data_IF_661723856472
#
_entry.id   IF_661723856472
#
_cell.length_a   1.000
_cell.length_b   1.000
_cell.length_c   1.000
_cell.angle_alpha   90.00
_cell.angle_beta   90.00
_cell.angle_gamma   90.00
#
_symmetry.space_group_name_H-M   'P 1'
#
loop_
_entity.id
_entity.type
_entity.pdbx_description
1 polymer ?
#
# COMPACT_ATOMS: atom_id res chain seq x y z
N UNK A 1 -2.25 -23.39 -1.69
CA UNK A 1 -2.77 -24.17 -2.50
C UNK A 1 -1.65 -25.48 -3.19
N UNK A 2 -2.12 -26.41 -3.66
CA UNK A 2 -1.11 -27.05 -4.41
C UNK A 2 -1.35 -27.02 -5.89
N UNK A 3 0.05 -27.06 -6.32
CA UNK A 3 0.44 -26.55 -7.98
C UNK A 3 0.28 -27.92 -8.65
N UNK A 4 1.12 -28.60 -8.51
CA UNK A 4 1.04 -30.18 -8.70
C UNK A 4 1.19 -31.49 -7.37
N UNK A 5 0.45 -32.38 -8.26
CA UNK A 5 0.84 -34.01 -7.04
C UNK A 5 -0.64 -33.71 -6.21
N UNK A 6 -0.25 -34.56 -5.02
CA UNK A 6 -1.40 -34.12 -3.82
C UNK A 6 -1.11 -33.51 -2.57
N UNK A 7 -1.55 -33.53 -1.98
CA UNK A 7 -1.65 -33.15 -0.26
C UNK A 7 -1.58 -34.90 0.42
N UNK A 8 -1.26 -34.38 1.55
CA UNK A 8 -0.89 -35.53 3.24
C UNK A 8 -2.54 -35.91 3.03
N UNK A 9 -2.13 -37.39 3.40
CA UNK A 9 -3.72 -38.20 3.66
C UNK A 9 -3.18 -38.15 4.73
N UNK A 10 -4.42 -38.86 5.87
CA UNK A 10 -4.56 -38.73 7.20
C UNK A 10 -3.91 -40.69 7.68
N UNK A 11 -3.62 -41.30 6.11
CA UNK A 11 -3.60 -42.40 6.12
C UNK A 11 -1.88 -42.27 6.00
N UNK A 12 -1.07 -41.44 5.54
CA UNK A 12 -0.19 -41.25 5.02
C UNK A 12 0.85 -40.44 6.62
N UNK A 13 0.19 -39.50 7.37
CA UNK A 13 0.48 -39.09 8.59
C UNK A 13 0.52 -40.73 9.56
N UNK A 14 -0.18 -41.32 9.38
CA UNK A 14 -0.75 -42.68 10.39
C UNK A 14 0.13 -43.45 10.59
N UNK A 15 0.31 -44.07 9.44
CA UNK A 15 1.01 -44.98 8.54
C UNK A 15 3.13 -44.72 9.01
N UNK A 16 3.04 -42.83 9.19
CA UNK A 16 4.40 -42.75 8.90
C UNK A 16 4.95 -42.72 8.31
N UNK A 17 4.34 -42.68 6.68
CA UNK A 17 5.28 -42.39 5.83
C UNK A 17 6.22 -41.44 5.71
N UNK A 18 7.15 -41.70 4.67
CA UNK A 18 9.00 -40.96 4.61
C UNK A 18 8.24 -40.01 2.97
N UNK A 19 7.59 -39.28 2.63
CA UNK A 19 6.85 -38.12 1.60
C UNK A 19 6.77 -36.69 2.36
N UNK A 20 7.34 -36.08 1.38
CA UNK A 20 7.08 -34.75 1.18
C UNK A 20 6.35 -33.51 0.51
N UNK A 21 6.32 -32.70 0.68
CA UNK A 21 5.67 -31.51 -0.10
C UNK A 21 6.50 -30.45 -0.01
N UNK A 22 6.50 -30.24 -1.24
CA UNK A 22 7.91 -28.59 -1.09
C UNK A 22 7.01 -27.45 -1.86
N UNK A 23 7.95 -26.24 -1.22
CA UNK A 23 7.26 -24.83 -1.40
C UNK A 23 7.87 -24.64 -2.82
N UNK A 24 7.12 -23.38 -3.21
CA UNK A 24 7.69 -22.85 -5.22
C UNK A 24 8.59 -23.21 -5.32
N UNK A 25 9.56 -22.53 -4.71
CA UNK A 25 10.86 -22.09 -5.06
C UNK A 25 12.00 -23.01 -4.80
N UNK A 26 11.35 -24.17 -4.12
CA UNK A 26 13.10 -25.72 -4.21
C UNK A 26 12.67 -26.12 -5.83
N UNK A 27 12.14 -26.37 -6.30
CA UNK A 27 12.30 -27.07 -7.68
C UNK A 27 13.46 -26.18 -8.56
N UNK A 28 12.87 -24.89 -8.27
CA UNK A 28 14.02 -24.24 -9.37
C UNK A 28 15.42 -24.48 -8.63
N UNK A 29 15.87 -24.52 -7.13
CA UNK A 29 16.68 -24.49 -6.73
C UNK A 29 17.77 -25.36 -7.44
N UNK A 30 17.03 -26.24 -7.42
CA UNK A 30 17.52 -27.66 -7.51
C UNK A 30 17.70 -28.10 -9.23
N UNK A 31 17.52 -27.00 -10.40
CA UNK A 31 17.14 -27.08 -11.60
C UNK A 31 16.95 -28.25 -12.07
N UNK A 32 15.28 -28.56 -11.25
CA UNK A 32 14.35 -29.54 -11.64
C UNK A 32 12.78 -29.04 -12.07
N UNK A 33 12.11 -29.21 -13.15
CA UNK A 33 10.86 -29.04 -13.56
C UNK A 33 9.92 -29.61 -12.38
N UNK A 34 8.63 -28.89 -11.88
CA UNK A 34 7.84 -28.71 -10.97
C UNK A 34 6.50 -30.10 -10.87
N UNK A 35 6.68 -30.30 -12.08
CA UNK A 35 6.11 -31.87 -11.92
C UNK A 35 7.50 -32.89 -11.98
N UNK A 36 8.38 -32.77 -12.56
CA UNK A 36 9.80 -33.65 -13.04
C UNK A 36 10.33 -34.53 -11.68
N UNK A 37 9.89 -33.28 -10.68
CA UNK A 37 10.15 -33.58 -9.23
C UNK A 37 9.50 -34.60 -8.42
N UNK A 38 8.24 -34.42 -9.01
CA UNK A 38 7.11 -35.54 -8.45
C UNK A 38 7.97 -37.04 -8.46
N UNK A 39 7.67 -37.53 -7.47
CA UNK A 39 8.30 -39.33 -6.92
C UNK A 39 9.61 -39.11 -7.61
N UNK A 40 10.43 -38.04 -7.22
CA UNK A 40 11.22 -38.51 -6.42
C UNK A 40 11.95 -38.59 -5.49
N UNK A 41 13.02 -38.65 -4.76
CA UNK A 41 13.63 -38.94 -3.36
C UNK A 41 14.48 -37.31 -3.09
N UNK A 42 14.03 -36.88 -1.61
CA UNK A 42 14.94 -35.79 -1.07
C UNK A 42 15.72 -36.41 0.16
N UNK A 43 16.65 -36.10 0.11
CA UNK A 43 17.45 -35.91 1.65
C UNK A 43 16.94 -35.26 3.23
N UNK A 44 16.52 -35.49 3.69
CA UNK A 44 15.93 -34.64 4.62
C UNK A 44 16.89 -35.43 5.98
N UNK A 45 17.77 -34.63 6.57
CA UNK A 45 18.72 -35.04 7.78
C UNK A 45 18.84 -36.42 7.73
N UNK A 46 19.49 -36.59 6.42
CA UNK A 46 19.78 -38.15 6.08
C UNK A 46 18.85 -39.39 6.04
N UNK A 47 18.01 -39.03 5.56
CA UNK A 47 16.88 -39.67 5.55
C UNK A 47 16.03 -39.22 4.14
N UNK A 48 15.64 -40.33 3.24
CA UNK A 48 15.60 -40.48 2.20
C UNK A 48 13.86 -39.89 2.11
N UNK A 49 13.25 -39.19 1.66
CA UNK A 49 11.79 -38.76 1.68
C UNK A 49 11.24 -38.73 -0.15
N UNK A 50 9.98 -39.47 -0.56
CA UNK A 50 9.54 -39.33 -2.12
C UNK A 50 8.50 -37.70 -1.80
N UNK A 51 9.23 -37.07 -2.96
CA UNK A 51 8.17 -36.26 -3.30
C UNK A 51 6.99 -36.06 -3.67
N UNK A 52 5.85 -35.93 -3.32
CA UNK A 52 4.59 -36.04 -3.54
C UNK A 52 3.49 -34.97 -4.20
N UNK A 53 4.12 -33.73 -3.69
CA UNK A 53 3.63 -32.40 -4.05
C UNK A 53 4.38 -31.29 -4.27
N UNK A 54 4.14 -30.14 -4.97
CA UNK A 54 4.33 -28.90 -4.72
C UNK A 54 3.59 -27.91 -4.51
N UNK A 55 4.03 -26.99 -3.49
CA UNK A 55 2.63 -26.17 -3.61
C UNK A 55 2.78 -24.59 -4.31
N UNK A 56 1.67 -23.56 -4.45
CA UNK A 56 1.50 -22.98 -5.23
C UNK A 56 2.69 -21.56 -4.41
N UNK A 57 2.99 -20.56 -5.45
CA UNK A 57 3.96 -19.67 -5.22
C UNK A 57 2.99 -19.10 -4.04
N UNK A 58 3.26 -18.80 -3.30
CA UNK A 58 2.27 -17.46 -2.27
C UNK A 58 3.54 -15.91 -1.93
N UNK A 59 4.44 -16.18 -2.43
CA UNK A 59 5.39 -14.98 -2.26
C UNK A 59 6.08 -14.55 -0.79
N UNK A 60 7.24 -14.21 -0.87
CA UNK A 60 7.95 -13.66 0.37
C UNK A 60 7.07 -12.39 1.22
N UNK A 61 6.41 -12.55 1.97
CA UNK A 61 5.65 -11.75 2.69
C UNK A 61 6.84 -11.39 4.28
N UNK A 62 8.11 -11.05 3.80
CA UNK A 62 8.73 -10.23 4.71
C UNK A 62 10.23 -11.22 5.17
N UNK A 63 11.07 -10.66 5.43
CA UNK A 63 12.53 -11.42 6.20
C UNK A 63 12.73 -12.95 7.05
N UNK A 64 11.68 -13.10 7.60
CA UNK A 64 11.72 -13.85 8.68
C UNK A 64 11.17 -15.37 8.29
N UNK A 65 10.47 -16.03 7.36
CA UNK A 65 10.37 -17.02 7.34
C UNK A 65 9.79 -17.13 5.63
N UNK A 66 10.43 -17.84 4.42
CA UNK A 66 9.77 -17.20 2.89
C UNK A 66 8.90 -18.88 2.68
N UNK A 67 7.76 -18.95 2.71
CA UNK A 67 6.60 -19.94 2.79
C UNK A 67 7.12 -20.63 1.30
N UNK A 68 7.71 -20.20 0.34
CA UNK A 68 7.45 -21.06 -0.67
C UNK A 68 9.26 -21.77 -1.24
N UNK A 69 9.91 -21.74 -0.06
CA UNK A 69 11.27 -22.17 0.28
C UNK A 69 11.13 -23.39 1.81
N UNK A 70 10.25 -23.70 2.02
CA UNK A 70 9.92 -24.25 2.86
C UNK A 70 8.83 -25.89 2.36
N UNK A 71 9.88 -27.44 3.27
CA UNK A 71 9.64 -28.48 3.13
C UNK A 71 8.92 -28.90 4.06
N UNK A 72 7.71 -29.55 3.93
CA UNK A 72 6.62 -30.23 4.65
C UNK A 72 6.80 -31.65 4.47
N UNK A 73 6.58 -31.86 5.70
CA UNK A 73 6.52 -33.54 6.30
C UNK A 73 5.52 -33.97 7.09
N UNK A 74 4.63 -35.13 6.43
CA UNK A 74 3.58 -35.18 8.21
C UNK A 74 4.18 -35.50 9.69
N UNK A 75 3.27 -35.33 10.32
CA UNK A 75 3.81 -34.53 11.49
C UNK A 75 4.43 -36.08 12.29
N UNK A 76 4.03 -36.91 12.54
CA UNK A 76 4.22 -38.13 13.24
C UNK A 76 5.38 -38.26 12.73
N UNK A 77 5.88 -38.85 11.33
CA UNK A 77 6.85 -38.96 10.09
C UNK A 77 8.24 -38.01 11.32
N UNK A 78 7.84 -36.54 11.30
CA UNK A 78 9.11 -35.83 11.63
C UNK A 78 9.67 -36.06 13.41
N UNK A 79 8.36 -36.25 14.21
CA UNK A 79 8.40 -36.63 15.21
C UNK A 79 9.14 -37.75 15.68
N UNK A 80 9.18 -38.84 14.67
CA UNK A 80 9.41 -40.30 15.08
C UNK A 80 11.12 -40.22 14.21
N UNK A 81 11.06 -39.76 13.74
CA UNK A 81 12.15 -40.51 12.40
C UNK A 81 13.33 -38.89 12.23
N UNK A 82 12.52 -37.60 12.62
CA UNK A 82 13.47 -36.48 12.11
C UNK A 82 13.79 -35.75 13.08
N UNK A 83 12.93 -35.97 13.93
CA UNK A 83 13.33 -34.49 15.56
C UNK A 83 13.46 -35.53 16.59
N UNK A 84 12.89 -35.86 16.82
CA UNK A 84 12.79 -37.11 18.09
C UNK A 84 12.33 -36.09 19.30
N UNK A 85 10.95 -35.65 19.16
CA UNK A 85 10.97 -34.98 20.24
C UNK A 85 9.40 -34.44 20.00
N UNK A 86 8.45 -34.46 21.69
CA UNK A 86 6.98 -34.32 21.30
C UNK A 86 6.73 -33.01 22.21
N UNK A 87 7.72 -32.21 21.73
CA UNK A 87 7.43 -31.12 21.82
C UNK A 87 7.13 -30.04 20.36
N UNK A 88 5.84 -29.72 20.21
CA UNK A 88 5.49 -28.63 18.79
C UNK A 88 6.30 -27.25 19.01
N UNK A 89 6.89 -26.58 17.87
CA UNK A 89 7.39 -25.64 18.07
C UNK A 89 6.00 -24.59 18.12
N UNK A 90 4.93 -24.66 16.86
CA UNK A 90 3.96 -23.90 16.58
C UNK A 90 2.65 -24.68 16.35
N UNK A 91 1.54 -23.81 16.88
CA UNK A 91 0.08 -24.77 16.01
C UNK A 91 -0.44 -23.33 15.54
N UNK A 92 -0.76 -23.98 14.08
CA UNK A 92 -1.98 -22.80 13.15
C UNK A 92 -2.95 -23.16 13.78
N UNK A 93 -3.87 -22.26 14.02
CA UNK A 93 -5.29 -22.15 14.18
C UNK A 93 -6.14 -21.65 12.78
N UNK A 94 -7.13 -21.82 12.32
CA UNK A 94 -7.44 -21.30 11.42
C UNK A 94 -9.19 -20.95 11.60
N UNK A 95 -9.59 -19.70 12.18
CA UNK A 95 -10.67 -19.44 12.65
C UNK A 95 -11.96 -19.91 11.55
N UNK A 96 -13.08 -19.56 11.83
CA UNK A 96 -13.90 -19.45 10.93
C UNK A 96 -14.52 -18.22 10.43
N UNK A 97 -14.02 -17.35 10.94
CA UNK A 97 -14.80 -16.04 10.30
C UNK A 97 -13.52 -14.73 11.06
N UNK A 98 -13.22 -13.87 10.59
CA UNK A 98 -12.67 -12.92 11.53
C UNK A 98 -13.30 -11.87 12.49
N UNK A 99 -13.93 -11.84 12.73
CA UNK A 99 -14.69 -11.02 13.94
C UNK A 99 -14.54 -12.22 15.39
N UNK A 100 -14.67 -13.26 15.00
CA UNK A 100 -14.31 -14.32 16.09
C UNK A 100 -13.12 -14.59 16.57
N UNK A 101 -12.09 -13.70 15.84
CA UNK A 101 -10.28 -14.06 15.61
C UNK A 101 -10.30 -13.64 17.55
N UNK A 102 -10.58 -12.84 18.21
CA UNK A 102 -10.50 -12.07 19.50
C UNK A 102 -11.32 -13.25 20.43
N UNK A 103 -12.23 -13.65 20.23
CA UNK A 103 -12.50 -14.75 21.16
C UNK A 103 -11.96 -15.88 21.01
N UNK A 104 -12.16 -16.10 19.80
CA UNK A 104 -10.78 -17.46 19.92
C UNK A 104 -9.48 -17.62 20.31
N UNK A 105 -8.79 -16.38 20.05
CA UNK A 105 -8.25 -16.16 20.66
C UNK A 105 -8.06 -16.74 22.31
N UNK A 106 -9.18 -16.46 23.27
CA UNK A 106 -9.28 -16.22 24.54
C UNK A 106 -9.81 -17.09 24.89
N UNK A 107 -10.10 -17.94 23.97
CA UNK A 107 -11.01 -19.48 24.21
C UNK A 107 -9.52 -20.26 24.27
N UNK A 108 -8.24 -20.23 23.31
CA UNK A 108 -7.13 -20.83 23.00
C UNK A 108 -6.34 -20.81 24.23
N UNK A 109 -6.17 -19.49 25.00
CA UNK A 109 -5.54 -18.86 25.63
C UNK A 109 -6.09 -19.91 26.98
N UNK A 110 -7.10 -19.47 27.30
CA UNK A 110 -8.31 -20.71 28.35
C UNK A 110 -7.31 -22.17 28.20
N UNK A 111 -7.84 -22.70 26.98
CA UNK A 111 -7.68 -24.16 27.11
C UNK A 111 -5.98 -24.53 27.05
N UNK A 112 -5.28 -23.63 26.26
CA UNK A 112 -3.82 -23.61 26.75
C UNK A 112 -3.41 -23.79 27.80
N UNK A 113 -3.87 -22.56 28.59
CA UNK A 113 -3.19 -22.58 30.01
C UNK A 113 -3.92 -23.77 31.54
N UNK A 114 -4.98 -24.37 30.99
CA UNK A 114 -5.31 -25.37 31.59
C UNK A 114 -4.76 -26.70 31.13
N UNK A 115 -4.30 -27.15 29.54
CA UNK A 115 -3.14 -27.66 29.78
C UNK A 115 -1.88 -27.71 30.12
N UNK A 116 -1.36 -26.44 29.74
CA UNK A 116 -0.39 -26.30 30.60
C UNK A 116 -0.14 -26.07 31.94
N UNK A 117 -1.57 -26.11 32.79
CA UNK A 117 -1.77 -26.39 34.70
C UNK A 117 -0.98 -24.81 35.17
N UNK A 118 -1.13 -24.09 34.12
CA UNK A 118 -0.85 -22.68 34.76
C UNK A 118 -2.08 -21.92 35.63
N UNK A 119 -1.53 -21.55 36.71
CA UNK A 119 -1.79 -20.97 38.22
C UNK A 119 -2.36 -19.53 37.37
N UNK A 120 -3.87 -18.87 38.22
CA UNK A 120 -4.21 -17.75 37.77
C UNK A 120 -3.14 -16.73 38.35
N UNK A 121 -2.65 -15.51 37.95
CA UNK A 121 -1.53 -14.85 37.68
C UNK A 121 -0.40 -15.24 37.99
N UNK A 122 -0.20 -16.19 37.44
CA UNK A 122 0.71 -16.67 36.68
C UNK A 122 1.37 -16.26 34.81
N UNK A 123 2.78 -15.79 34.45
CA UNK A 123 3.03 -15.96 33.13
C UNK A 123 2.71 -16.41 32.02
N UNK A 124 1.95 -16.34 31.06
CA UNK A 124 1.73 -17.89 29.94
C UNK A 124 3.39 -18.41 29.60
N UNK A 125 3.59 -19.28 29.38
CA UNK A 125 4.69 -20.04 28.71
C UNK A 125 4.58 -20.21 27.13
N UNK A 126 3.58 -19.98 26.70
CA UNK A 126 3.66 -19.67 25.27
C UNK A 126 2.87 -18.49 24.68
N UNK A 127 3.02 -18.14 23.41
CA UNK A 127 2.66 -16.91 22.58
C UNK A 127 1.75 -17.19 21.68
N UNK A 128 0.17 -16.39 21.68
CA UNK A 128 -0.78 -16.39 20.46
C UNK A 128 0.00 -15.40 19.81
N UNK A 129 0.20 -15.65 18.61
CA UNK A 129 0.34 -14.22 17.04
C UNK A 129 -1.62 -14.50 16.26
N UNK A 130 -1.96 -13.54 16.97
CA UNK A 130 -3.03 -13.14 15.51
C UNK A 130 -2.26 -12.32 14.25
N UNK A 131 -2.52 -13.08 13.46
CA UNK A 131 -2.27 -12.30 11.88
C UNK A 131 -3.01 -10.83 11.92
N UNK A 132 -4.36 -10.76 12.27
CA UNK A 132 -4.81 -9.77 12.32
C UNK A 132 -4.24 -8.68 13.09
N UNK A 133 -3.56 -8.45 14.08
CA UNK A 133 -2.78 -7.75 14.58
C UNK A 133 -2.06 -6.97 14.05
N UNK A 134 -0.88 -7.73 13.21
CA UNK A 134 0.15 -7.76 12.35
C UNK A 134 -0.31 -6.85 11.46
N UNK A 135 -1.59 -7.39 10.84
CA UNK A 135 -1.87 -6.34 9.30
C UNK A 135 -2.74 -5.04 10.28
N UNK A 136 -3.59 -5.18 11.00
CA UNK A 136 -4.07 -4.17 11.60
C UNK A 136 -2.63 -2.61 12.48
N UNK A 137 -1.76 -2.74 12.73
CA UNK A 137 -0.47 -2.77 13.03
C UNK A 137 0.36 -2.26 11.63
N UNK A 138 0.38 -2.90 10.52
CA UNK A 138 0.70 -2.24 9.59
C UNK A 138 -0.23 -1.03 8.87
N UNK A 139 -1.43 -1.97 8.50
CA UNK A 139 -2.45 -0.84 8.32
C UNK A 139 -2.35 0.54 9.09
N UNK A 140 -2.21 0.65 10.39
CA UNK A 140 -2.36 1.86 11.07
C UNK A 140 -0.77 2.56 10.64
N UNK A 141 0.19 2.13 10.88
CA UNK A 141 1.59 2.70 10.51
C UNK A 141 1.15 3.45 8.83
N UNK A 142 0.39 2.48 7.51
CA UNK A 142 0.45 3.22 6.77
C UNK A 142 -0.08 4.53 6.44
N UNK A 143 -2.00 4.25 6.98
CA UNK A 143 -2.48 5.27 7.21
C UNK A 143 -2.03 6.69 7.87
N UNK A 144 -1.12 6.37 9.28
CA UNK A 144 -0.34 7.53 9.58
C UNK A 144 0.87 8.00 8.76
N UNK A 145 1.02 7.21 8.09
CA UNK A 145 2.25 7.93 7.30
C UNK A 145 0.95 8.52 5.70
N UNK A 146 0.12 8.03 5.58
CA UNK A 146 -0.68 8.66 4.34
C UNK A 146 -1.00 10.16 5.10
N UNK A 147 -1.75 10.45 6.49
CA UNK A 147 -2.12 11.84 6.80
C UNK A 147 -1.43 12.69 6.81
N UNK A 148 0.52 11.70 7.46
CA UNK A 148 1.90 12.81 7.35
C UNK A 148 1.85 13.18 6.30
N UNK A 149 1.66 12.46 4.89
CA UNK A 149 2.20 12.73 3.51
C UNK A 149 1.10 13.84 3.05
N UNK A 150 -0.24 13.59 3.44
CA UNK A 150 -1.57 14.30 2.86
C UNK A 150 -1.32 16.29 3.72
N UNK A 151 -1.05 15.54 4.94
CA UNK A 151 -0.65 17.17 5.54
C UNK A 151 0.29 17.66 4.89
N UNK A 152 1.68 17.23 4.54
CA UNK A 152 2.67 18.24 3.98
C UNK A 152 2.37 18.51 2.69
N UNK A 153 1.48 17.53 1.98
CA UNK A 153 1.05 17.64 1.15
C UNK A 153 -0.36 19.25 1.04
N UNK A 154 -1.03 19.21 1.85
CA UNK A 154 -2.10 20.09 2.62
C UNK A 154 -1.10 21.54 1.87
N UNK A 155 -0.17 21.67 3.57
CA UNK A 155 1.04 22.80 3.19
C UNK A 155 1.42 23.25 1.96
N UNK A 156 2.33 22.20 1.43
CA UNK A 156 2.94 22.56 0.02
C UNK A 156 1.88 23.37 -1.25
N UNK A 157 0.53 23.05 -0.89
CA UNK A 157 -0.43 23.62 -1.63
C UNK A 157 -0.88 24.73 -1.05
N UNK A 158 -0.55 24.93 0.19
CA UNK A 158 -1.41 26.25 0.41
C UNK A 158 -0.46 27.94 0.39
N UNK A 159 0.79 27.21 0.36
CA UNK A 159 2.16 28.33 -0.28
C UNK A 159 2.13 27.86 -1.47
N UNK A 160 1.74 27.52 -2.36
CA UNK A 160 1.77 27.77 -3.53
C UNK A 160 0.39 27.88 -4.03
N UNK A 161 -0.24 28.08 -3.29
CA UNK A 161 -2.01 28.98 -3.44
C UNK A 161 -1.46 30.51 -3.64
N UNK A 162 -1.18 30.49 -2.33
CA UNK A 162 -0.80 32.01 -1.95
C UNK A 162 0.20 32.32 -3.22
N UNK A 163 1.07 31.99 -3.52
CA UNK A 163 2.05 32.34 -4.56
C UNK A 163 1.01 32.38 -6.22
N UNK A 164 0.40 31.70 -6.25
CA UNK A 164 -0.49 32.05 -7.51
C UNK A 164 -1.46 33.18 -7.13
N UNK A 165 -1.85 33.96 -6.06
CA UNK A 165 -2.44 34.63 -5.63
C UNK A 165 -2.17 35.75 -5.64
N UNK A 166 -0.57 35.52 -5.12
CA UNK A 166 0.16 37.09 -5.18
C UNK A 166 0.85 37.35 -7.08
N UNK A 167 1.13 36.30 -7.31
CA UNK A 167 1.95 36.65 -9.36
C UNK A 167 0.23 37.32 -9.62
N UNK A 168 -1.04 36.66 -9.77
CA UNK A 168 -1.91 37.47 -10.17
C UNK A 168 -2.13 38.90 -9.54
N UNK A 169 -2.17 39.14 -8.21
CA UNK A 169 -1.96 40.48 -7.80
C UNK A 169 -1.07 41.42 -8.42
N UNK A 170 -0.14 40.94 -8.98
CA UNK A 170 0.89 42.25 -9.46
C UNK A 170 0.66 41.76 -10.60
N UNK A 171 0.37 41.19 -11.43
CA UNK A 171 -0.13 40.88 -13.33
C UNK A 171 -1.37 41.91 -13.22
N UNK A 172 -2.29 42.09 -12.10
CA UNK A 172 -3.65 43.02 -12.03
C UNK A 172 -3.08 44.09 -12.35
N UNK A 173 -2.01 44.88 -11.25
CA UNK A 173 -1.88 45.97 -11.16
C UNK A 173 -0.48 46.33 -12.50
N UNK A 174 -0.19 45.55 -13.14
CA UNK A 174 0.48 45.68 -14.07
C UNK A 174 -0.13 45.98 -15.37
N UNK A 175 -1.57 45.39 -15.29
CA UNK A 175 -2.11 45.46 -16.72
C UNK A 175 -3.20 46.32 -16.03
N UNK A 176 -3.50 46.96 -15.36
CA UNK A 176 -4.60 47.95 -14.54
C UNK A 176 -5.14 48.46 -16.14
N UNK A 177 -4.25 49.41 -16.85
CA UNK A 177 -3.81 50.32 -17.86
C UNK A 177 -5.08 49.41 -19.00
N UNK A 178 -4.73 48.73 -19.13
CA UNK A 178 -5.56 47.27 -20.20
C UNK A 178 -6.87 46.72 -20.08
N UNK A 179 -7.01 46.27 -18.37
CA UNK A 179 -8.50 46.69 -17.84
C UNK A 179 -9.65 47.71 -17.85
N UNK A 180 -9.04 48.95 -17.66
CA UNK A 180 -9.79 50.18 -17.87
C UNK A 180 -10.09 50.10 -18.80
N UNK A 181 -9.41 50.07 -20.22
CA UNK A 181 -9.94 50.39 -21.68
C UNK A 181 -10.99 49.50 -22.11
N UNK A 182 -10.67 47.98 -21.36
CA UNK A 182 -11.58 46.87 -21.83
C UNK A 182 -13.23 47.39 -21.29
N UNK A 183 -13.15 47.88 -19.73
CA UNK A 183 -14.49 48.41 -18.83
C UNK A 183 -15.18 50.03 -19.93
N UNK A 184 -14.34 50.12 -20.08
CA UNK A 184 -14.68 51.82 -20.94
C UNK A 184 -15.22 51.61 -22.17
N UNK A 185 -15.17 50.11 -23.02
CA UNK A 185 -15.69 49.92 -24.26
C UNK A 185 -16.44 48.24 -24.21
N UNK A 186 -17.39 48.63 -22.31
CA UNK A 186 -18.23 47.71 -21.64
C UNK A 186 -18.01 46.52 -21.43
N UNK A 187 -17.22 46.42 -21.33
CA UNK A 187 -16.65 45.15 -20.62
C UNK A 187 -17.27 44.79 -19.28
N UNK A 188 -18.11 43.71 -19.08
CA UNK A 188 -18.68 43.83 -17.29
C UNK A 188 -17.57 43.30 -16.73
N UNK A 189 -18.32 43.37 -15.44
CA UNK A 189 -16.86 42.93 -14.16
C UNK A 189 -16.96 41.79 -14.45
N UNK A 190 -17.80 40.57 -14.82
CA UNK A 190 -18.01 39.26 -14.98
C UNK A 190 -17.14 38.70 -15.48
N UNK A 191 -17.08 39.62 -16.93
CA UNK A 191 -16.12 39.11 -18.30
C UNK A 191 -14.93 39.48 -17.77
N UNK A 192 -14.26 40.42 -16.74
CA UNK A 192 -12.82 40.49 -16.37
C UNK A 192 -12.73 39.40 -15.55
N UNK A 193 -14.16 39.57 -14.37
CA UNK A 193 -13.64 38.16 -13.58
C UNK A 193 -13.23 36.65 -13.87
N UNK A 194 -13.88 36.29 -15.36
CA UNK A 194 -13.98 35.12 -15.64
C UNK A 194 -12.33 34.64 -16.23
N UNK A 195 -12.02 36.30 -17.14
CA UNK A 195 -10.74 35.95 -17.97
C UNK A 195 -9.33 35.51 -16.73
N UNK A 196 -9.38 36.50 -15.52
CA UNK A 196 -8.28 36.08 -14.77
C UNK A 196 -8.53 35.04 -14.11
N UNK A 197 -10.04 34.64 -13.82
CA UNK A 197 -9.94 33.03 -13.53
C UNK A 197 -9.82 31.85 -14.28
N UNK A 198 -9.82 32.06 -15.41
CA UNK A 198 -9.55 30.83 -16.62
C UNK A 198 -7.71 30.99 -16.92
N UNK A 199 -7.15 32.20 -16.11
CA UNK A 199 -5.58 32.41 -16.13
C UNK A 199 -5.61 31.60 -15.46
N UNK A 200 -5.63 31.30 -13.99
CA UNK A 200 -5.57 31.20 -13.14
C UNK A 200 -5.57 29.90 -13.32
N UNK A 201 -6.51 29.20 -13.57
CA UNK A 201 -7.12 27.88 -14.24
C UNK A 201 -5.92 27.29 -14.92
N UNK A 202 -5.78 27.71 -16.00
CA UNK A 202 -4.85 27.26 -16.91
C UNK A 202 -3.76 27.14 -16.52
N UNK A 203 -2.89 28.28 -15.26
CA UNK A 203 -1.34 28.10 -14.92
C UNK A 203 -1.58 26.97 -14.02
N UNK A 204 -2.74 26.87 -13.25
CA UNK A 204 -3.00 25.75 -11.91
C UNK A 204 -3.15 24.22 -12.32
N UNK A 205 -3.86 24.14 -14.38
CA UNK A 205 -3.67 22.75 -14.83
C UNK A 205 -2.53 22.40 -15.89
N UNK A 206 -1.57 23.75 -16.19
CA UNK A 206 -0.04 23.32 -16.74
C UNK A 206 0.57 22.59 -15.59
N UNK A 207 0.50 23.78 -14.57
CA UNK A 207 1.65 23.22 -13.35
C UNK A 207 0.77 21.48 -12.55
N UNK A 208 -0.16 21.65 -12.70
CA UNK A 208 -0.70 20.07 -12.50
C UNK A 208 -0.28 18.97 -13.22
N UNK A 209 -0.29 18.81 -14.42
CA UNK A 209 0.14 18.12 -15.73
C UNK A 209 1.44 17.78 -15.39
N UNK A 210 2.26 19.24 -15.28
CA UNK A 210 3.46 18.85 -15.28
C UNK A 210 3.98 18.28 -13.63
N UNK A 211 3.60 18.74 -12.88
CA UNK A 211 3.44 18.17 -11.49
C UNK A 211 2.97 16.16 -11.67
N UNK A 212 1.93 15.91 -12.08
CA UNK A 212 1.78 14.39 -12.30
C UNK A 212 2.65 13.91 -13.60
N UNK A 213 3.55 14.54 -14.31
CA UNK A 213 4.27 14.08 -15.20
C UNK A 213 5.98 13.59 -14.28
N UNK A 214 6.16 14.75 -13.39
CA UNK A 214 7.22 14.44 -13.10
C UNK A 214 7.28 13.59 -11.92
N UNK A 215 6.04 13.50 -10.98
CA UNK A 215 5.96 12.85 -10.37
C UNK A 215 5.56 11.28 -10.40
N UNK A 216 4.76 10.92 -11.61
CA UNK A 216 4.93 9.73 -12.35
C UNK A 216 6.23 9.42 -12.83
N UNK A 217 7.04 9.85 -13.28
CA UNK A 217 8.24 9.69 -13.60
C UNK A 217 9.16 9.26 -12.66
N UNK A 218 9.28 9.97 -11.36
CA UNK A 218 10.01 9.76 -10.27
C UNK A 218 9.60 8.64 -9.84
N UNK A 219 8.49 8.41 -9.75
CA UNK A 219 7.97 6.93 -8.80
C UNK A 219 7.83 5.52 -10.14
N UNK A 220 8.37 5.81 -11.01
CA UNK A 220 8.76 4.39 -11.80
C UNK A 220 10.47 4.47 -11.59
N UNK A 221 10.89 5.58 -11.52
CA UNK A 221 12.42 5.19 -11.53
C UNK A 221 12.96 5.07 -10.30
N UNK A 222 12.21 5.20 -9.69
CA UNK A 222 12.34 5.07 -7.67
C UNK A 222 12.03 3.58 -7.83
N UNK A 223 10.49 2.94 -8.10
CA UNK A 223 10.36 1.61 -8.47
C UNK A 223 11.32 0.35 -8.47
N UNK A 224 11.75 1.15 -10.21
CA UNK A 224 13.27 0.46 -10.96
C UNK A 224 14.43 0.43 -9.89
N UNK A 225 14.74 1.22 -9.25
CA UNK A 225 16.01 1.33 -8.75
C UNK A 225 15.59 0.61 -6.60
N UNK A 226 14.80 0.55 -6.38
CA UNK A 226 14.26 0.08 -5.18
C UNK A 226 13.34 -1.33 -4.79
N UNK A 227 13.35 -2.19 -6.47
CA UNK A 227 12.49 -2.82 -6.87
C UNK A 227 11.40 -2.76 -6.34
N UNK A 228 10.94 -1.58 -6.03
CA UNK A 228 9.35 -1.74 -5.22
C UNK A 228 8.17 -1.75 -6.33
N UNK A 229 7.06 -2.14 -5.98
CA UNK A 229 5.51 -2.76 -6.67
C UNK A 229 4.95 -0.90 -6.33
N UNK A 230 5.31 -0.22 -6.94
CA UNK A 230 4.62 1.03 -6.98
C UNK A 230 3.04 0.83 -8.15
N UNK A 231 1.89 1.30 -7.47
CA UNK A 231 1.22 1.53 -8.23
C UNK A 231 0.08 3.08 -8.34
N UNK A 232 0.61 3.10 -9.75
CA UNK A 232 -0.53 4.55 -10.17
C UNK A 232 -1.70 4.61 -10.09
N UNK A 233 -2.51 4.84 -9.91
CA UNK A 233 -3.63 4.81 -9.15
C UNK A 233 -4.06 6.03 -10.61
N UNK A 234 -5.12 5.79 -11.77
CA UNK A 234 -5.58 7.18 -12.33
C UNK A 234 -6.73 7.76 -11.69
N UNK A 235 -7.25 6.98 -10.92
CA UNK A 235 -7.98 7.93 -9.90
C UNK A 235 -7.17 9.02 -8.85
N UNK A 236 -5.98 8.40 -8.46
CA UNK A 236 -5.73 9.43 -7.56
C UNK A 236 -5.06 10.61 -8.59
N UNK A 237 -4.41 10.26 -10.22
CA UNK A 237 -4.24 11.64 -10.71
C UNK A 237 -5.36 12.22 -11.20
N UNK A 238 -6.24 11.72 -11.57
CA UNK A 238 -7.65 12.71 -11.82
C UNK A 238 -8.14 13.56 -10.57
N UNK A 239 -8.55 12.97 -9.17
CA UNK A 239 -8.27 13.68 -8.15
C UNK A 239 -7.40 15.04 -7.78
N UNK A 240 -5.95 14.85 -8.04
CA UNK A 240 -4.90 15.39 -7.79
C UNK A 240 -5.43 16.96 -8.95
N UNK A 241 -5.85 16.41 -10.20
CA UNK A 241 -6.10 17.86 -11.34
C UNK A 241 -7.19 18.29 -10.91
N UNK A 242 -7.95 17.46 -10.55
CA UNK A 242 -9.48 18.44 -9.78
C UNK A 242 -8.72 19.27 -8.67
N UNK A 243 -8.49 18.43 -7.76
CA UNK A 243 -7.86 19.25 -6.30
C UNK A 243 -6.85 20.16 -6.84
N UNK A 244 -5.94 20.20 -7.56
CA UNK A 244 -5.10 21.56 -8.28
C UNK A 244 -5.97 22.77 -8.78
N UNK A 245 -6.91 22.50 -10.18
CA UNK A 245 -8.16 23.15 -10.61
C UNK A 245 -9.23 24.19 -9.51
N UNK A 246 -9.24 23.43 -8.58
CA UNK A 246 -10.26 23.82 -7.02
C UNK A 246 -9.29 25.32 -6.78
N UNK A 247 -7.87 24.93 -6.27
CA UNK A 247 -7.17 24.96 -5.12
C UNK A 247 -6.96 26.79 -6.19
N UNK A 248 -6.73 26.57 -7.64
CA UNK A 248 -6.27 27.70 -8.14
C UNK A 248 -7.20 28.77 -8.65
N UNK A 249 -8.77 28.25 -8.81
CA UNK A 249 -9.75 28.78 -8.47
C UNK A 249 -10.27 29.54 -7.01
N UNK A 250 -9.98 28.68 -5.75
CA UNK A 250 -9.99 28.84 -4.87
C UNK A 250 -9.23 30.48 -4.43
N UNK A 251 -7.86 30.44 -4.69
CA UNK A 251 -6.91 31.55 -4.38
C UNK A 251 -6.86 32.37 -5.63
N UNK A 252 -7.42 32.19 -6.64
CA UNK A 252 -7.49 33.16 -8.29
C UNK A 252 -8.86 34.38 -7.71
N UNK A 253 -9.73 33.72 -6.90
CA UNK A 253 -11.07 34.72 -6.75
C UNK A 253 -10.95 35.70 -6.15
N UNK A 254 -10.16 36.20 -5.54
CA UNK A 254 -9.77 37.52 -4.59
C UNK A 254 -9.00 38.23 -5.35
N UNK A 255 -8.14 37.70 -6.38
CA UNK A 255 -7.24 38.78 -7.06
C UNK A 255 -8.35 39.33 -8.56
N UNK A 256 -9.28 37.78 -8.85
CA UNK A 256 -10.06 38.39 -10.00
C UNK A 256 -11.02 39.62 -9.88
N UNK A 257 -11.94 39.70 -8.54
CA UNK A 257 -12.32 40.09 -8.27
C UNK A 257 -12.27 41.77 -8.00
N UNK A 258 -10.93 42.01 -7.40
CA UNK A 258 -9.84 43.32 -7.13
C UNK A 258 -9.52 43.29 -8.60
N UNK A 259 -10.07 43.23 -9.95
CA UNK A 259 -9.66 43.45 -10.98
C UNK A 259 -10.88 43.82 -11.82
N UNK A 260 -11.76 43.25 -11.33
CA UNK A 260 -13.23 43.43 -11.91
C UNK A 260 -13.78 44.58 -11.17
N UNK A 261 -13.28 45.06 -9.51
CA UNK A 261 -13.66 46.38 -9.14
C UNK A 261 -13.22 47.52 -9.54
N UNK A 262 -12.29 47.54 -10.49
CA UNK A 262 -11.58 48.42 -10.71
C UNK A 262 -12.39 50.03 -11.01
N UNK A 263 -12.07 51.08 -11.32
CA UNK A 263 -13.00 51.98 -11.62
C UNK A 263 -12.72 52.16 -12.89
N UNK A 264 -12.70 52.32 -14.07
CA UNK A 264 -12.55 52.98 -15.55
C UNK A 264 -11.70 54.06 -15.60
N UNK A 265 -11.28 54.84 -14.62
CA UNK A 265 -11.77 56.33 -14.92
C UNK A 265 -10.22 56.28 -13.65
N UNK A 266 -10.08 55.74 -12.77
CA UNK A 266 -9.09 55.45 -12.28
C UNK A 266 -7.85 54.83 -13.10
N UNK A 267 -8.18 53.76 -13.36
CA UNK A 267 -7.46 52.71 -14.19
C UNK A 267 -6.88 53.46 -15.73
N UNK A 268 -7.40 54.32 -15.93
CA UNK A 268 -7.07 55.11 -16.95
C UNK A 268 -6.02 56.53 -16.86
N UNK A 269 -5.80 56.51 -15.66
CA UNK A 269 -4.96 57.98 -14.68
C UNK A 269 -3.66 57.56 -14.67
N UNK A 270 -3.61 56.30 -14.06
CA UNK A 270 -2.45 55.61 -13.60
C UNK A 270 -1.10 55.82 -14.99
N UNK A 271 -0.13 56.64 -14.27
CA UNK A 271 0.69 56.22 -14.90
C UNK A 271 1.86 54.76 -14.18
#
# INVERSE_FOLDING_TARGET
>A
TLTAGRAFTAGDDAARRRVAVLGSSIPNMVNANRDAIIGQEIMIRGIAFEVIGVLSEKGSQGSFSNPDEQILIPLETARYRVIGTDRLRSITVQAADLNSMNLATLEIERVMRRQHKIRPGQDNDFQIRNQTDILSTLQQTTETFKYLLAGIAAVSLLVGGIGIMNIMLVSVTERTREIGVRKALGATQVNIMIQFLVEALVLCLVGGLIGVVLGSLGAVVLSKLAHWNTLISPLAILLAFVFSAAVGLFFGIWPARRAASLDPIDALRYE
#
